data_IF_934016976991
#
_entry.id   IF_934016976991
#
_cell.length_a   1.000
_cell.length_b   1.000
_cell.length_c   1.000
_cell.angle_alpha   90.00
_cell.angle_beta   90.00
_cell.angle_gamma   90.00
#
_symmetry.space_group_name_H-M   'P 1'
#
loop_
_entity.id
_entity.type
_entity.pdbx_description
1 polymer ?
#
# COMPACT_ATOMS: atom_id res chain seq x y z
N UNK A 1 -31.62 -11.10 -85.39
CA UNK A 1 -32.28 -10.65 -84.27
C UNK A 1 -32.05 -11.38 -83.25
N UNK A 2 -30.81 -10.69 -82.17
CA UNK A 2 -30.73 -11.08 -81.05
C UNK A 2 -30.37 -10.59 -80.05
N UNK A 3 -30.85 -10.29 -78.71
CA UNK A 3 -30.72 -10.04 -77.74
C UNK A 3 -29.85 -8.96 -76.88
N UNK A 4 -30.37 -7.78 -76.03
CA UNK A 4 -29.75 -6.84 -74.84
C UNK A 4 -28.94 -7.58 -74.16
N UNK A 5 -27.68 -7.29 -74.12
CA UNK A 5 -26.49 -7.39 -72.98
C UNK A 5 -26.44 -5.75 -72.06
N UNK A 6 -26.92 -5.70 -71.40
CA UNK A 6 -27.09 -4.63 -70.30
C UNK A 6 -25.45 -4.15 -69.77
N UNK A 7 -24.63 -3.53 -69.56
CA UNK A 7 -23.76 -3.08 -68.97
C UNK A 7 -24.11 -2.44 -68.13
N UNK A 8 -23.82 -2.95 -66.57
CA UNK A 8 -23.79 -2.33 -65.37
C UNK A 8 -22.75 -1.61 -65.27
N UNK A 9 -22.47 -0.87 -64.73
CA UNK A 9 -21.69 0.57 -64.35
C UNK A 9 -21.23 0.02 -63.43
N UNK A 10 -20.08 -0.12 -62.75
CA UNK A 10 -19.47 -0.50 -61.65
C UNK A 10 -18.86 1.01 -60.60
N UNK A 11 -20.01 1.02 -59.64
CA UNK A 11 -19.00 1.98 -59.18
C UNK A 11 -17.87 1.84 -58.43
N UNK A 12 -17.29 2.80 -58.43
CA UNK A 12 -16.05 2.50 -57.92
C UNK A 12 -15.92 3.44 -56.71
N UNK A 13 -15.39 3.00 -55.24
CA UNK A 13 -14.57 3.19 -54.28
C UNK A 13 -15.96 4.06 -53.20
N UNK A 14 -15.51 3.56 -52.00
CA UNK A 14 -16.34 4.19 -50.97
C UNK A 14 -15.17 3.11 -49.47
N UNK A 15 -14.36 2.70 -49.92
CA UNK A 15 -13.11 2.03 -48.52
C UNK A 15 -13.86 3.04 -47.79
N UNK A 16 -14.12 2.79 -46.73
CA UNK A 16 -14.35 3.72 -45.42
C UNK A 16 -12.89 3.32 -44.95
N UNK A 17 -12.74 4.56 -44.95
CA UNK A 17 -11.22 4.34 -44.03
C UNK A 17 -11.69 4.18 -42.57
N UNK A 18 -11.29 3.11 -41.99
CA UNK A 18 -11.27 3.38 -40.49
C UNK A 18 -10.18 4.04 -40.22
N UNK A 19 -10.50 4.75 -39.01
CA UNK A 19 -9.50 6.01 -38.90
C UNK A 19 -8.42 5.46 -37.54
N UNK A 20 -7.08 5.90 -38.32
CA UNK A 20 -5.96 5.35 -37.95
C UNK A 20 -5.88 5.32 -36.44
N UNK A 21 -5.58 3.85 -35.65
CA UNK A 21 -5.42 3.21 -34.34
C UNK A 21 -4.29 4.39 -33.78
N UNK A 22 -4.81 5.40 -32.37
CA UNK A 22 -3.95 6.40 -31.73
C UNK A 22 -3.39 5.88 -31.07
N UNK A 23 -2.77 4.21 -31.19
CA UNK A 23 -1.62 3.31 -29.83
C UNK A 23 -1.36 2.03 -30.42
N UNK A 24 -0.31 1.79 -29.83
CA UNK A 24 0.10 0.14 -30.20
C UNK A 24 -0.50 -0.90 -29.21
N UNK A 25 -0.08 -1.84 -29.45
CA UNK A 25 -0.90 -3.19 -28.87
C UNK A 25 -0.48 -2.99 -27.39
N UNK A 26 0.85 -2.39 -27.22
CA UNK A 26 1.44 -2.58 -25.48
C UNK A 26 1.16 -1.27 -25.14
N UNK A 27 0.66 -0.34 -25.83
CA UNK A 27 0.26 1.00 -25.21
C UNK A 27 -0.99 0.48 -24.42
N UNK A 28 -1.88 0.00 -25.36
CA UNK A 28 -2.90 -0.07 -24.98
C UNK A 28 -3.44 -1.36 -23.67
N UNK A 29 -2.78 -2.32 -24.10
CA UNK A 29 -2.07 -3.34 -23.06
C UNK A 29 -2.10 -1.99 -21.08
N UNK A 30 -1.07 -1.49 -21.14
CA UNK A 30 -0.71 -1.18 -20.13
C UNK A 30 -1.57 0.10 -19.91
N UNK A 31 -2.65 0.97 -20.50
CA UNK A 31 -3.73 1.66 -20.19
C UNK A 31 -4.56 0.92 -18.72
N UNK A 32 -5.02 -0.70 -19.87
CA UNK A 32 -5.73 -1.59 -19.26
C UNK A 32 -5.64 -2.09 -18.23
N UNK A 33 -4.33 -2.45 -17.98
CA UNK A 33 -3.30 -2.62 -16.58
C UNK A 33 -3.40 -1.40 -15.73
N UNK A 34 -3.48 -0.44 -15.96
CA UNK A 34 -3.19 0.72 -15.00
C UNK A 34 -4.81 0.61 -14.91
N UNK A 35 -6.15 0.97 -15.36
CA UNK A 35 -7.34 0.69 -14.86
C UNK A 35 -8.07 -0.45 -13.80
N UNK A 36 -6.98 -1.68 -14.65
CA UNK A 36 -7.65 -2.68 -14.15
C UNK A 36 -7.60 -2.82 -12.49
N UNK A 37 -6.14 -2.27 -12.07
CA UNK A 37 -5.68 -1.57 -11.14
C UNK A 37 -5.89 -0.63 -9.80
N UNK A 38 -6.42 0.48 -11.18
CA UNK A 38 -6.82 1.94 -10.09
C UNK A 38 -8.02 2.37 -10.62
N UNK A 39 -8.82 1.46 -11.21
CA UNK A 39 -10.20 1.87 -11.35
C UNK A 39 -10.21 3.34 -11.53
N UNK A 40 -9.92 4.24 -12.05
CA UNK A 40 -9.76 5.63 -12.75
C UNK A 40 -11.42 6.12 -13.03
N UNK A 41 -12.22 5.15 -13.44
CA UNK A 41 -13.60 5.46 -14.07
C UNK A 41 -14.90 5.07 -12.79
N UNK A 42 -14.36 4.46 -12.07
CA UNK A 42 -15.52 4.11 -10.77
C UNK A 42 -16.45 2.76 -11.23
N UNK A 43 -15.30 1.84 -12.10
CA UNK A 43 -16.12 1.08 -12.90
C UNK A 43 -16.61 -0.33 -11.82
N UNK A 44 -17.78 -0.63 -12.08
CA UNK A 44 -18.11 -1.87 -11.49
C UNK A 44 -17.56 -2.80 -11.52
N UNK A 45 -17.27 -4.09 -10.35
CA UNK A 45 -16.21 -5.22 -10.02
C UNK A 45 -16.52 -6.17 -11.31
N UNK A 46 -18.05 -6.23 -11.20
CA UNK A 46 -18.05 -7.48 -12.66
C UNK A 46 -17.51 -7.04 -13.99
N UNK A 47 -17.25 -5.67 -14.32
CA UNK A 47 -16.66 -4.74 -15.19
C UNK A 47 -15.16 -4.88 -15.51
N UNK A 48 -14.61 -4.88 -14.17
CA UNK A 48 -12.95 -5.42 -13.79
C UNK A 48 -12.54 -6.80 -14.12
N UNK A 49 -14.09 -7.47 -13.38
CA UNK A 49 -13.46 -8.98 -13.43
C UNK A 49 -13.43 -9.24 -15.20
N UNK A 50 -14.51 -9.00 -15.95
CA UNK A 50 -14.82 -8.89 -16.96
C UNK A 50 -13.50 -8.76 -18.17
N UNK A 51 -13.08 -7.36 -18.12
CA UNK A 51 -11.81 -7.00 -18.52
C UNK A 51 -10.63 -7.65 -17.72
N UNK A 52 -10.29 -8.07 -16.91
CA UNK A 52 -9.31 -9.03 -16.47
C UNK A 52 -9.12 -10.03 -17.23
N UNK A 53 -10.53 -10.98 -17.91
CA UNK A 53 -10.36 -11.87 -18.39
C UNK A 53 -9.63 -11.73 -19.83
N UNK A 54 -10.62 -10.70 -20.37
CA UNK A 54 -10.38 -10.04 -21.59
C UNK A 54 -9.13 -9.83 -21.78
N UNK A 55 -8.12 -8.88 -21.34
CA UNK A 55 -6.60 -8.88 -21.14
C UNK A 55 -5.77 -9.93 -21.04
N UNK A 56 -6.25 -10.97 -20.02
CA UNK A 56 -5.44 -12.25 -20.38
C UNK A 56 -5.28 -13.27 -21.33
N UNK A 57 -6.74 -12.80 -22.06
CA UNK A 57 -6.98 -13.57 -23.53
C UNK A 57 -5.94 -12.44 -24.23
N UNK A 58 -6.12 -11.31 -24.89
CA UNK A 58 -5.32 -10.33 -25.53
C UNK A 58 -3.69 -10.92 -25.77
N UNK A 59 -3.41 -11.03 -24.20
CA UNK A 59 -1.63 -11.30 -23.76
C UNK A 59 -1.47 -12.60 -24.69
N UNK A 60 -2.14 -13.24 -24.39
CA UNK A 60 -2.09 -14.58 -25.04
C UNK A 60 -1.89 -15.00 -26.85
N UNK A 61 -3.21 -14.05 -27.09
CA UNK A 61 -3.26 -14.32 -28.69
C UNK A 61 -2.39 -13.32 -29.27
N UNK A 62 -1.50 -11.84 -28.81
CA UNK A 62 -0.50 -11.42 -28.87
C UNK A 62 0.85 -12.44 -29.45
N UNK A 63 0.81 -13.08 -28.56
CA UNK A 63 2.43 -13.95 -28.15
C UNK A 63 1.76 -14.99 -29.55
N UNK A 64 0.56 -15.71 -29.64
CA UNK A 64 0.43 -16.61 -30.65
C UNK A 64 0.41 -16.15 -32.28
N UNK A 65 0.92 -14.44 -31.87
CA UNK A 65 0.74 -14.47 -33.11
C UNK A 65 -0.43 -13.63 -34.14
N UNK A 66 -1.39 -13.45 -33.10
CA UNK A 66 -2.70 -13.50 -33.93
C UNK A 66 -2.68 -11.56 -33.05
N UNK A 67 -2.58 -10.47 -33.66
CA UNK A 67 -2.31 -9.07 -32.98
C UNK A 67 -3.60 -8.54 -33.61
N UNK A 68 -4.24 -8.51 -34.01
CA UNK A 68 -5.51 -8.25 -34.76
C UNK A 68 -6.62 -8.94 -33.08
N UNK A 69 -6.48 -9.72 -33.08
CA UNK A 69 -7.77 -10.67 -32.25
C UNK A 69 -7.05 -9.84 -31.08
N UNK A 70 -5.94 -9.77 -30.57
CA UNK A 70 -5.40 -9.51 -29.14
C UNK A 70 -5.80 -7.72 -28.91
N UNK A 71 -5.88 -6.92 -30.36
CA UNK A 71 -6.20 -5.55 -30.00
C UNK A 71 -7.76 -5.25 -29.72
N UNK A 72 -8.40 -6.57 -30.78
CA UNK A 72 -9.78 -6.42 -30.34
C UNK A 72 -10.38 -6.78 -28.75
N UNK A 73 -9.44 -7.95 -28.53
CA UNK A 73 -9.76 -8.16 -26.90
C UNK A 73 -9.59 -7.13 -25.98
N UNK A 74 -8.51 -6.52 -26.18
CA UNK A 74 -7.91 -5.14 -25.44
C UNK A 74 -9.62 -3.85 -25.41
N UNK A 75 -9.60 -3.74 -26.99
CA UNK A 75 -10.97 -3.00 -26.75
C UNK A 75 -12.30 -3.39 -25.93
N UNK A 76 -12.28 -4.56 -25.87
CA UNK A 76 -14.19 -4.71 -24.96
C UNK A 76 -12.75 -4.36 -23.70
N UNK A 77 -11.84 -4.28 -23.27
CA UNK A 77 -11.88 -3.47 -22.23
C UNK A 77 -11.53 -2.06 -21.81
N UNK A 78 -11.88 -1.55 -22.69
CA UNK A 78 -12.00 0.00 -23.10
C UNK A 78 -13.06 0.30 -22.49
N UNK A 79 -14.00 0.07 -23.80
CA UNK A 79 -15.35 -0.51 -23.57
C UNK A 79 -15.88 -0.51 -22.21
N UNK A 80 -15.86 -1.57 -21.57
CA UNK A 80 -16.28 -2.07 -20.74
C UNK A 80 -15.77 -1.34 -19.19
N UNK A 81 -14.37 -0.72 -18.92
CA UNK A 81 -13.90 0.27 -18.17
C UNK A 81 -14.60 1.50 -18.64
N UNK A 82 -15.02 1.81 -19.68
CA UNK A 82 -15.73 3.44 -19.76
C UNK A 82 -14.03 4.43 -20.40
N UNK A 83 -12.93 3.55 -21.08
CA UNK A 83 -11.78 4.44 -21.19
C UNK A 83 -11.71 5.27 -22.32
N UNK A 84 -11.52 6.19 -22.27
CA UNK A 84 -11.30 7.23 -23.34
C UNK A 84 -9.87 6.96 -24.64
N UNK A 85 -9.62 5.97 -25.47
CA UNK A 85 -8.57 5.93 -26.21
C UNK A 85 -7.72 7.04 -26.93
N UNK A 86 -8.16 8.16 -26.44
CA UNK A 86 -7.76 9.71 -26.50
C UNK A 86 -7.31 10.12 -24.80
N UNK A 87 -7.51 9.75 -23.45
CA UNK A 87 -7.27 10.21 -23.38
C UNK A 87 -6.54 9.61 -22.57
N UNK A 88 -5.22 9.30 -22.51
CA UNK A 88 -4.00 8.91 -21.67
C UNK A 88 -3.60 10.17 -21.02
N UNK A 89 -3.84 10.12 -19.58
CA UNK A 89 -3.26 10.89 -18.83
C UNK A 89 -1.77 11.00 -19.31
N UNK A 90 -1.21 11.72 -19.62
CA UNK A 90 0.25 12.34 -19.78
C UNK A 90 0.98 11.82 -18.30
N UNK A 91 0.45 11.13 -17.33
CA UNK A 91 1.17 10.67 -16.04
C UNK A 91 0.73 9.60 -16.07
N UNK A 92 1.97 8.73 -16.74
CA UNK A 92 2.00 7.24 -16.55
C UNK A 92 1.67 7.07 -15.16
N UNK A 93 1.36 6.18 -14.25
CA UNK A 93 1.00 6.12 -12.88
C UNK A 93 2.83 5.96 -12.52
N UNK A 94 3.11 6.51 -11.68
CA UNK A 94 4.51 6.57 -11.11
C UNK A 94 4.79 5.25 -10.66
N UNK A 95 6.12 4.99 -11.14
CA UNK A 95 6.77 3.53 -11.39
C UNK A 95 7.19 3.13 -9.77
N UNK A 96 7.37 1.95 -9.59
CA UNK A 96 7.49 1.89 -7.71
C UNK A 96 8.74 2.95 -7.20
N UNK A 97 10.16 2.88 -8.44
CA UNK A 97 11.10 3.68 -8.07
C UNK A 97 10.48 4.96 -8.11
N UNK A 98 9.55 5.89 -8.86
CA UNK A 98 9.83 7.09 -8.81
C UNK A 98 8.66 7.63 -7.99
N UNK A 99 7.75 6.42 -7.17
CA UNK A 99 7.43 6.20 -5.53
C UNK A 99 7.92 6.50 -4.72
N UNK A 100 8.85 5.51 -4.58
CA UNK A 100 10.50 5.36 -3.23
C UNK A 100 11.28 6.53 -3.63
N UNK A 101 11.45 7.09 -4.53
CA UNK A 101 12.23 8.52 -4.89
C UNK A 101 11.51 9.40 -4.13
N UNK A 102 10.61 9.99 -4.43
CA UNK A 102 9.57 11.03 -3.87
C UNK A 102 9.06 10.44 -2.58
N UNK A 103 9.18 9.11 -1.99
CA UNK A 103 8.91 8.97 0.00
C UNK A 103 10.03 9.30 0.69
N UNK A 104 11.37 8.80 0.09
CA UNK A 104 12.78 8.99 -0.08
C UNK A 104 12.88 10.55 0.36
N UNK A 105 12.79 11.64 -0.80
CA UNK A 105 12.11 12.97 -0.74
C UNK A 105 12.01 13.48 0.32
N UNK A 106 10.80 13.28 0.93
CA UNK A 106 10.09 13.65 1.94
C UNK A 106 10.95 13.25 3.22
N UNK A 107 11.17 12.17 3.35
CA UNK A 107 11.98 11.62 4.28
C UNK A 107 13.01 12.05 4.85
N UNK A 108 13.96 12.34 4.05
CA UNK A 108 15.73 13.04 4.28
C UNK A 108 15.22 14.33 4.61
N UNK A 109 14.23 15.25 4.21
CA UNK A 109 13.61 16.65 4.23
C UNK A 109 13.04 16.49 5.57
N UNK A 110 12.09 15.86 6.32
CA UNK A 110 11.64 15.63 7.65
C UNK A 110 12.48 15.64 8.48
N UNK A 111 13.89 14.49 7.98
CA UNK A 111 14.75 14.37 9.51
C UNK A 111 15.72 15.53 9.39
N UNK A 112 15.86 16.66 8.43
CA UNK A 112 16.78 18.04 8.50
C UNK A 112 16.09 19.07 9.11
N UNK A 113 14.47 18.98 9.37
CA UNK A 113 13.57 20.09 10.14
C UNK A 113 13.14 20.06 11.28
N UNK A 114 13.99 20.90 12.17
CA UNK A 114 13.56 21.13 13.67
C UNK A 114 12.27 20.48 13.75
N UNK A 115 12.43 19.54 14.65
CA UNK A 115 10.32 18.71 15.44
C UNK A 115 9.92 20.02 16.11
N UNK A 116 8.96 20.07 16.19
CA UNK A 116 8.15 20.75 17.21
C UNK A 116 7.30 20.09 17.45
N UNK A 117 7.60 19.59 18.80
CA UNK A 117 6.28 18.51 19.61
C UNK A 117 5.02 19.27 19.84
N UNK A 118 5.07 20.46 19.96
CA UNK A 118 3.40 21.53 20.35
C UNK A 118 3.05 21.34 19.04
N UNK A 119 3.20 22.03 17.85
CA UNK A 119 2.59 21.24 16.80
C UNK A 119 2.42 19.78 16.38
N UNK A 120 3.32 19.23 16.73
CA UNK A 120 3.07 17.67 16.35
C UNK A 120 1.82 17.35 17.14
N UNK A 121 1.38 18.12 18.70
CA UNK A 121 0.71 17.18 18.99
C UNK A 121 -0.89 17.94 18.74
N UNK A 122 -1.04 19.01 18.28
CA UNK A 122 -2.18 20.15 17.01
C UNK A 122 -2.45 19.17 16.24
N UNK A 123 -1.33 18.72 15.10
CA UNK A 123 -1.40 18.18 13.99
C UNK A 123 -2.28 16.37 14.64
N UNK A 124 -1.58 15.92 15.82
CA UNK A 124 -2.03 14.91 16.56
C UNK A 124 -3.23 14.47 17.09
N UNK A 125 -4.36 15.35 17.17
CA UNK A 125 -5.41 15.38 17.22
C UNK A 125 -6.38 14.73 16.34
N UNK A 126 -5.99 14.98 14.56
CA UNK A 126 -6.51 14.39 13.56
C UNK A 126 -6.16 12.95 13.76
N UNK A 127 -5.39 12.17 13.94
CA UNK A 127 -4.64 10.91 14.31
C UNK A 127 -5.55 10.23 15.01
N UNK A 128 -5.49 11.13 16.53
CA UNK A 128 -6.31 10.27 17.58
C UNK A 128 -7.47 10.08 17.64
N UNK A 129 -8.63 10.24 16.86
CA UNK A 129 -9.65 9.69 15.78
C UNK A 129 -9.79 8.28 16.02
N UNK A 130 -9.14 7.58 15.38
CA UNK A 130 -8.66 6.37 15.14
C UNK A 130 -8.02 6.05 15.82
N UNK A 131 -6.61 6.23 16.36
CA UNK A 131 -5.55 5.96 16.98
C UNK A 131 -5.75 6.17 18.49
N UNK A 132 -6.70 6.92 18.79
CA UNK A 132 -6.81 6.65 20.32
C UNK A 132 -5.92 8.25 21.10
N UNK A 133 -6.53 8.76 21.83
CA UNK A 133 -5.72 10.08 22.63
C UNK A 133 -4.22 9.64 23.17
N UNK A 134 -4.04 8.25 23.47
CA UNK A 134 -2.88 7.57 24.07
C UNK A 134 -1.65 7.02 22.76
N UNK A 135 -2.65 6.97 21.73
CA UNK A 135 -1.73 6.27 20.14
C UNK A 135 -1.40 4.96 20.49
N UNK A 136 -2.42 3.80 21.25
CA UNK A 136 -2.81 2.68 21.17
C UNK A 136 -3.29 1.88 20.10
N UNK A 137 -4.41 2.58 19.70
CA UNK A 137 -5.11 2.01 18.22
C UNK A 137 -6.08 1.27 18.71
N UNK A 138 -6.29 -0.21 18.14
CA UNK A 138 -8.06 -0.87 18.82
C UNK A 138 -7.14 -2.61 18.89
N UNK A 139 -7.12 -2.83 20.29
CA UNK A 139 -7.26 -4.36 20.22
C UNK A 139 -7.75 -5.28 19.26
N UNK A 140 -8.74 -4.89 18.55
CA UNK A 140 -8.80 -5.87 17.22
C UNK A 140 -8.09 -5.75 16.47
N UNK A 141 -7.29 -5.01 16.33
CA UNK A 141 -6.08 -5.06 15.37
C UNK A 141 -6.54 -4.32 14.00
N UNK A 142 -7.41 -3.60 13.92
CA UNK A 142 -8.18 -2.84 13.21
C UNK A 142 -7.19 -1.38 12.98
N UNK A 143 -7.27 -0.53 13.63
CA UNK A 143 -6.04 0.53 14.14
C UNK A 143 -4.73 -0.27 14.84
N UNK A 144 -3.24 0.34 14.10
CA UNK A 144 -2.31 -0.23 15.24
C UNK A 144 -1.45 0.94 16.73
N UNK A 145 -1.25 -0.28 17.35
CA UNK A 145 -0.58 0.92 18.50
C UNK A 145 0.68 1.37 17.28
N UNK A 146 0.78 2.73 17.71
CA UNK A 146 1.66 4.22 17.15
C UNK A 146 2.68 4.73 17.96
N UNK A 147 2.00 4.86 19.34
CA UNK A 147 2.77 5.47 20.61
C UNK A 147 4.06 4.73 20.83
N UNK A 148 5.11 5.46 20.96
CA UNK A 148 6.70 5.27 21.56
C UNK A 148 7.12 4.20 20.09
N UNK A 149 6.59 4.67 19.02
CA UNK A 149 7.29 4.11 17.65
C UNK A 149 8.30 5.11 17.73
N UNK A 150 9.40 4.68 17.08
CA UNK A 150 10.92 5.18 16.22
C UNK A 150 10.44 6.33 15.41
N UNK A 151 10.69 7.67 16.00
CA UNK A 151 10.85 8.76 15.23
C UNK A 151 10.98 8.46 13.53
N UNK A 152 12.18 8.26 12.85
CA UNK A 152 12.42 7.67 11.70
C UNK A 152 11.38 6.77 11.29
N UNK A 153 11.13 5.75 11.60
CA UNK A 153 9.71 5.23 11.39
C UNK A 153 8.88 5.47 11.18
N UNK A 154 8.36 6.67 11.94
CA UNK A 154 6.71 7.12 11.66
C UNK A 154 7.19 7.94 10.61
N UNK A 155 8.09 9.01 10.33
CA UNK A 155 7.89 9.87 9.20
C UNK A 155 8.26 8.84 7.95
N UNK A 156 8.75 8.02 8.21
CA UNK A 156 8.78 6.81 7.00
C UNK A 156 7.60 6.30 6.12
N UNK A 157 6.52 6.11 7.17
CA UNK A 157 5.50 5.63 7.09
C UNK A 157 4.75 6.60 6.68
N UNK A 158 4.64 7.71 7.16
CA UNK A 158 3.73 8.75 6.47
C UNK A 158 4.00 9.46 5.32
N UNK A 159 5.54 9.42 4.94
CA UNK A 159 6.18 9.82 4.00
C UNK A 159 5.55 8.33 2.63
N UNK A 160 5.61 7.34 2.98
CA UNK A 160 5.19 6.39 2.00
C UNK A 160 3.72 6.33 1.37
N UNK A 161 3.18 6.50 2.78
CA UNK A 161 1.60 6.79 2.42
C UNK A 161 1.17 7.89 1.35
N UNK A 162 1.62 8.84 1.86
CA UNK A 162 1.96 10.47 0.83
C UNK A 162 2.31 9.94 -0.33
N UNK A 163 3.58 9.28 -0.65
CA UNK A 163 4.04 8.59 -2.10
C UNK A 163 2.92 8.05 -2.93
N UNK A 164 2.26 6.98 -2.05
CA UNK A 164 1.77 5.74 -2.73
C UNK A 164 2.72 5.07 -2.66
N UNK A 165 3.72 4.57 -1.70
CA UNK A 165 4.84 3.12 -1.57
C UNK A 165 4.03 2.46 -0.73
N UNK A 166 3.10 2.97 -0.18
CA UNK A 166 2.36 2.12 1.01
C UNK A 166 0.90 1.75 0.74
N UNK A 167 0.04 1.09 0.47
CA UNK A 167 -1.10 0.94 0.65
C UNK A 167 -2.06 1.03 1.40
N UNK A 168 -3.06 1.42 2.27
CA UNK A 168 -3.63 1.78 3.22
C UNK A 168 -5.06 2.86 3.15
N UNK A 169 -5.74 2.36 2.51
CA UNK A 169 -7.25 2.70 2.08
C UNK A 169 -7.92 3.62 3.32
N UNK A 170 -7.48 3.27 4.64
CA UNK A 170 -8.48 4.12 5.55
C UNK A 170 -7.15 5.28 6.51
N UNK A 171 -5.80 5.03 5.71
CA UNK A 171 -4.68 6.04 6.71
C UNK A 171 -4.31 7.07 5.65
N UNK A 172 -4.44 6.60 4.24
CA UNK A 172 -3.99 7.63 3.15
C UNK A 172 -4.60 8.77 2.99
N UNK A 173 -6.03 9.31 3.37
CA UNK A 173 -6.35 10.78 3.51
C UNK A 173 -6.11 11.20 4.45
N UNK A 174 -5.34 10.87 5.81
CA UNK A 174 -4.95 11.29 6.88
C UNK A 174 -3.57 11.46 6.89
N UNK A 175 -2.55 11.28 6.01
CA UNK A 175 -1.61 11.66 5.73
C UNK A 175 -0.92 12.65 4.79
N UNK A 176 -2.55 13.22 4.33
CA UNK A 176 -2.13 14.05 3.21
C UNK A 176 -1.54 15.29 3.71
N UNK A 177 -1.58 16.25 2.97
CA UNK A 177 -0.60 17.49 2.78
C UNK A 177 -1.69 18.48 3.01
N UNK A 178 -3.05 18.14 2.96
CA UNK A 178 -4.43 19.25 2.71
C UNK A 178 -4.96 18.48 4.43
N UNK A 179 -4.61 17.32 5.02
CA UNK A 179 -5.01 17.16 5.99
C UNK A 179 -4.38 17.33 7.19
N UNK A 180 -2.78 17.21 7.22
CA UNK A 180 -1.70 17.62 8.50
C UNK A 180 -0.95 18.37 7.99
N UNK A 181 -1.02 18.71 6.86
CA UNK A 181 0.42 20.25 6.01
C UNK A 181 1.40 19.28 5.67
N UNK A 182 2.44 20.12 4.99
CA UNK A 182 3.74 19.89 4.57
C UNK A 182 4.56 18.98 5.45
N UNK A 183 5.82 18.60 4.75
CA UNK A 183 6.76 17.54 4.98
C UNK A 183 7.45 18.19 6.67
N UNK A 184 7.11 19.66 7.18
CA UNK A 184 7.29 20.30 8.37
C UNK A 184 6.22 19.42 9.49
N UNK A 185 5.22 19.28 9.29
CA UNK A 185 3.98 18.77 9.90
C UNK A 185 4.45 16.98 10.01
N UNK A 186 5.12 16.48 9.18
CA UNK A 186 5.44 14.85 9.63
C UNK A 186 6.40 14.80 10.35
N UNK A 187 7.18 15.67 10.26
CA UNK A 187 8.49 15.62 11.23
C UNK A 187 7.68 16.12 12.33
N UNK A 188 6.97 16.84 13.23
CA UNK A 188 6.38 17.29 14.61
C UNK A 188 5.44 16.41 14.78
N UNK A 189 4.83 15.95 13.74
CA UNK A 189 3.77 14.94 14.76
C UNK A 189 4.59 13.44 14.73
N UNK A 190 5.53 13.39 14.00
CA UNK A 190 6.37 12.14 14.37
C UNK A 190 7.44 11.74 15.36
N UNK A 191 7.55 12.98 15.96
CA UNK A 191 8.13 13.59 17.35
C UNK A 191 7.14 13.28 18.43
N UNK A 192 5.80 14.28 18.56
CA UNK A 192 4.96 14.02 19.24
C UNK A 192 4.72 12.25 19.50
N UNK A 193 4.41 11.95 18.35
CA UNK A 193 3.60 9.91 18.32
C UNK A 193 4.89 9.53 19.20
N UNK A 194 6.41 9.67 18.93
CA UNK A 194 7.41 9.00 19.53
C UNK A 194 7.54 9.15 21.50
N UNK A 195 7.12 9.83 21.56
CA UNK A 195 7.48 10.32 22.85
C UNK A 195 5.82 9.97 24.23
N UNK A 196 5.10 9.33 23.06
CA UNK A 196 4.12 8.81 23.83
C UNK A 196 3.98 7.23 24.58
N UNK A 197 3.29 7.09 26.16
CA UNK A 197 3.36 5.99 26.31
C UNK A 197 2.94 4.41 25.97
N UNK A 198 3.62 3.74 26.20
CA UNK A 198 3.04 2.33 25.07
C UNK A 198 2.03 1.39 26.11
N UNK A 199 0.53 1.33 25.90
CA UNK A 199 0.34 0.44 26.49
C UNK A 199 0.69 -0.96 25.93
N UNK A 200 0.64 -2.06 27.56
CA UNK A 200 0.99 -3.53 27.05
C UNK A 200 -0.17 -4.30 27.25
N UNK A 201 -1.55 -3.39 27.42
CA UNK A 201 -2.84 -4.14 27.04
C UNK A 201 -3.05 -4.15 25.10
N UNK A 202 -2.26 -4.86 24.56
CA UNK A 202 -2.34 -4.99 23.10
C UNK A 202 -2.89 -6.27 22.88
N UNK A 203 -3.87 -6.37 21.71
CA UNK A 203 -4.59 -7.58 21.50
C UNK A 203 -3.45 -8.50 20.84
N UNK A 204 -3.67 -9.53 21.44
CA UNK A 204 -2.58 -10.79 22.01
C UNK A 204 -3.09 -12.23 20.88
N UNK A 205 -2.51 -12.90 20.18
CA UNK A 205 -2.92 -14.06 19.58
C UNK A 205 -3.33 -14.91 20.65
N UNK A 206 -4.25 -15.99 19.78
CA UNK A 206 -4.39 -17.49 20.50
C UNK A 206 -3.78 -17.46 21.50
N UNK A 207 -2.18 -17.97 21.33
CA UNK A 207 -1.41 -18.47 22.47
C UNK A 207 -0.82 -19.99 22.11
N UNK A 208 -1.59 -20.50 20.89
CA UNK A 208 -1.71 -21.84 20.44
C UNK A 208 -0.70 -22.52 20.79
N UNK A 209 0.62 -21.83 19.95
CA UNK A 209 2.46 -22.60 19.72
C UNK A 209 3.13 -21.23 19.94
N UNK A 210 3.77 -20.74 21.08
CA UNK A 210 4.33 -19.64 21.70
C UNK A 210 5.80 -20.41 21.49
N UNK A 211 5.99 -21.69 22.07
CA UNK A 211 7.30 -22.13 21.61
C UNK A 211 8.07 -22.32 20.30
N UNK A 212 7.26 -22.72 19.55
CA UNK A 212 7.27 -21.84 18.05
C UNK A 212 7.38 -20.70 17.72
N UNK A 213 7.01 -20.31 18.21
CA UNK A 213 7.05 -18.44 17.77
C UNK A 213 8.38 -18.32 18.55
N UNK A 214 8.75 -18.70 19.46
CA UNK A 214 10.27 -18.09 20.48
C UNK A 214 11.49 -18.24 19.45
N UNK A 215 10.99 -19.40 19.02
CA UNK A 215 12.16 -20.02 18.06
C UNK A 215 12.69 -19.40 16.95
N UNK A 216 11.11 -19.19 16.16
CA UNK A 216 11.52 -18.40 15.08
C UNK A 216 11.69 -16.80 15.09
N UNK A 217 11.08 -16.03 15.83
CA UNK A 217 11.72 -14.60 16.28
C UNK A 217 13.42 -15.08 16.73
N UNK A 218 13.99 -15.61 17.53
CA UNK A 218 14.79 -15.67 17.85
C UNK A 218 16.14 -16.20 16.63
N UNK A 219 15.61 -16.66 15.79
CA UNK A 219 16.27 -17.26 14.57
C UNK A 219 15.94 -16.63 13.03
N UNK A 220 15.12 -16.10 13.47
CA UNK A 220 14.80 -15.07 11.94
C UNK A 220 14.33 -13.63 12.19
N UNK A 221 13.68 -13.04 13.09
CA UNK A 221 13.60 -11.85 13.68
C UNK A 221 14.36 -10.90 14.68
N UNK A 222 15.13 -11.47 15.32
CA UNK A 222 15.68 -10.73 16.48
C UNK A 222 17.09 -9.75 16.02
N UNK A 223 17.63 -10.28 14.83
CA UNK A 223 18.35 -9.51 14.25
C UNK A 223 17.86 -7.92 13.80
N UNK A 224 17.28 -7.97 13.51
CA UNK A 224 16.45 -6.69 13.09
C UNK A 224 15.45 -5.79 14.17
N UNK A 225 15.21 -6.80 14.82
CA UNK A 225 13.77 -6.42 15.98
C UNK A 225 14.36 -6.36 17.36
N UNK A 226 15.29 -6.76 17.82
CA UNK A 226 16.13 -6.61 18.64
C UNK A 226 15.29 -7.74 19.46
N UNK A 227 15.63 -8.31 20.95
CA UNK A 227 15.97 -9.50 21.49
C UNK A 227 14.22 -9.38 22.33
N UNK A 228 13.50 -7.96 22.60
CA UNK A 228 12.22 -7.55 23.11
C UNK A 228 11.65 -7.12 21.88
N UNK A 229 11.75 -6.86 20.55
CA UNK A 229 11.16 -6.36 19.47
C UNK A 229 10.99 -4.92 19.70
N UNK A 230 12.18 -4.12 20.53
CA UNK A 230 12.64 -2.89 20.07
C UNK A 230 12.93 -2.02 19.14
N UNK A 231 13.29 -3.12 17.85
CA UNK A 231 13.61 -1.94 16.83
C UNK A 231 14.69 -1.51 16.69
N UNK A 232 14.90 -0.74 15.82
CA UNK A 232 15.99 0.07 15.47
C UNK A 232 16.00 1.14 14.99
N UNK A 233 16.03 2.29 15.27
CA UNK A 233 15.25 3.55 14.65
C UNK A 233 16.19 4.05 13.36
N UNK A 234 17.73 3.98 13.72
CA UNK A 234 18.45 4.37 12.55
C UNK A 234 18.69 2.94 11.25
N UNK A 235 18.33 1.96 11.95
CA UNK A 235 17.63 1.02 10.28
C UNK A 235 16.64 1.00 10.08
N UNK A 236 15.91 1.92 10.34
CA UNK A 236 14.30 1.68 9.91
C UNK A 236 13.63 0.39 10.38
N UNK A 237 13.47 -0.04 11.81
CA UNK A 237 13.39 -1.23 12.18
C UNK A 237 12.31 -1.16 13.24
N UNK A 238 10.75 -1.23 12.94
CA UNK A 238 10.06 -0.62 13.75
C UNK A 238 9.85 -1.61 14.64
N UNK A 239 10.04 -0.97 15.79
CA UNK A 239 9.32 -1.07 17.35
C UNK A 239 7.87 -2.64 16.90
N UNK A 240 8.01 -3.60 17.56
CA UNK A 240 6.85 -4.43 17.14
C UNK A 240 6.20 -5.10 18.39
N UNK A 241 7.04 -4.74 19.79
CA UNK A 241 6.85 -5.31 21.09
C UNK A 241 5.13 -4.45 21.06
N UNK A 242 4.33 -4.97 22.18
CA UNK A 242 3.18 -4.93 22.61
C UNK A 242 2.20 -3.87 21.45
N UNK A 243 2.77 -4.47 19.74
CA UNK A 243 1.87 -4.43 18.83
C UNK A 243 0.55 -5.36 18.81
N UNK A 244 -0.27 -4.82 18.08
CA UNK A 244 -1.91 -5.75 17.74
C UNK A 244 -1.55 -6.96 17.03
N UNK A 245 -1.67 -8.15 17.46
CA UNK A 245 -1.22 -9.48 16.38
C UNK A 245 -2.36 -9.60 15.01
N UNK A 246 -3.55 -8.95 15.33
CA UNK A 246 -3.99 -8.91 14.05
C UNK A 246 -3.91 -7.91 13.05
N UNK A 247 -3.27 -6.50 13.38
CA UNK A 247 -2.39 -5.74 12.51
C UNK A 247 -1.19 -6.03 12.27
N UNK A 248 -0.24 -6.93 13.05
CA UNK A 248 0.68 -7.25 12.24
C UNK A 248 0.64 -8.68 11.16
N UNK A 249 -0.25 -9.37 11.80
CA UNK A 249 -0.73 -10.45 10.63
C UNK A 249 -1.39 -10.09 9.06
N UNK A 250 -2.18 -8.68 9.20
CA UNK A 250 -2.53 -7.58 8.12
C UNK A 250 -1.26 -7.12 7.64
N UNK A 251 -0.20 -7.16 8.19
CA UNK A 251 1.01 -6.09 7.45
C UNK A 251 1.85 -7.69 6.84
N UNK A 252 1.92 -9.12 7.39
CA UNK A 252 2.40 -10.10 6.71
C UNK A 252 1.72 -10.12 5.10
N UNK A 253 0.39 -10.25 5.44
CA UNK A 253 -0.39 -10.38 3.94
C UNK A 253 -0.06 -9.50 3.43
N UNK A 254 -0.16 -8.54 3.44
CA UNK A 254 0.06 -7.42 2.34
C UNK A 254 1.41 -7.67 2.02
N UNK A 255 2.52 -8.04 2.65
CA UNK A 255 4.07 -7.90 2.16
C UNK A 255 3.81 -9.10 0.91
N UNK A 256 3.37 -10.49 1.47
CA UNK A 256 3.41 -11.56 0.67
C UNK A 256 2.48 -11.20 -0.69
N UNK A 257 1.10 -10.12 -0.28
CA UNK A 257 0.42 -9.58 -1.64
C UNK A 257 1.20 -9.11 -2.32
N UNK A 258 2.08 -8.03 -1.87
CA UNK A 258 2.87 -6.82 -2.74
C UNK A 258 1.97 -6.00 -2.75
N UNK A 259 0.93 -5.59 -1.73
CA UNK A 259 0.29 -4.39 -1.58
C UNK A 259 0.68 -3.46 -0.41
N UNK A 260 1.59 -4.16 0.78
CA UNK A 260 2.94 -3.46 0.92
C UNK A 260 4.03 -3.54 0.42
N UNK A 261 4.51 -2.03 -0.15
CA UNK A 261 5.65 -1.90 -0.69
C UNK A 261 7.19 -1.17 -0.34
N UNK A 262 6.92 -0.66 0.78
CA UNK A 262 7.88 0.00 1.34
C UNK A 262 8.89 -0.87 2.46
N UNK A 263 9.10 -2.14 2.78
CA UNK A 263 9.35 -2.94 3.81
C UNK A 263 11.29 -2.96 2.98
N UNK A 264 12.00 -3.22 3.91
CA UNK A 264 12.98 -3.78 3.25
C UNK A 264 12.74 -5.06 2.96
N UNK A 265 14.38 -5.97 1.22
CA UNK A 265 14.23 -6.60 1.01
C UNK A 265 14.03 -7.81 2.11
N UNK A 266 14.92 -7.48 3.23
CA UNK A 266 15.21 -8.88 4.12
C UNK A 266 13.56 -9.27 4.58
N UNK A 267 12.68 -7.96 4.89
CA UNK A 267 11.87 -8.20 5.67
C UNK A 267 10.80 -9.17 4.73
N UNK A 268 10.84 -8.56 3.29
CA UNK A 268 9.91 -9.33 2.39
C UNK A 268 10.43 -10.45 2.06
N UNK A 269 11.58 -10.77 1.57
CA UNK A 269 11.97 -12.44 1.82
C UNK A 269 11.54 -13.20 3.16
N UNK A 270 11.70 -12.53 4.01
CA UNK A 270 11.44 -13.30 5.42
C UNK A 270 9.70 -13.61 5.86
N UNK A 271 9.25 -12.61 5.01
CA UNK A 271 7.01 -12.62 4.79
C UNK A 271 6.86 -14.35 4.07
N UNK A 272 7.77 -13.72 2.91
CA UNK A 272 6.98 -14.70 1.47
C UNK A 272 7.99 -16.21 2.07
N UNK A 273 9.16 -16.29 2.70
CA UNK A 273 9.33 -17.61 2.87
C UNK A 273 9.11 -18.64 4.43
N UNK A 274 8.29 -17.54 5.14
CA UNK A 274 7.44 -18.26 6.18
C UNK A 274 6.30 -19.18 6.20
N UNK A 275 5.98 -20.14 6.37
CA UNK A 275 4.45 -20.73 6.12
C UNK A 275 3.55 -20.14 7.00
N UNK A 276 1.91 -20.46 6.85
CA UNK A 276 1.23 -19.85 7.72
C UNK A 276 1.05 -19.76 9.12
N UNK A 277 1.51 -21.18 9.66
CA UNK A 277 1.42 -21.65 10.67
C UNK A 277 2.26 -20.66 11.55
N UNK A 278 3.88 -21.06 10.62
CA UNK A 278 4.85 -20.11 11.75
C UNK A 278 4.39 -18.85 11.40
N UNK A 279 4.01 -17.50 10.49
CA UNK A 279 3.73 -16.98 10.75
C UNK A 279 2.88 -16.33 11.85
N UNK A 280 1.65 -17.02 11.61
CA UNK A 280 0.75 -17.44 12.78
C UNK A 280 1.53 -17.61 14.72
N UNK A 281 2.34 -18.41 14.50
CA UNK A 281 3.13 -18.52 15.84
C UNK A 281 3.84 -17.71 16.36
N UNK A 282 5.00 -17.25 15.38
CA UNK A 282 5.87 -15.71 15.51
C UNK A 282 5.31 -14.49 15.47
N UNK A 283 4.00 -14.05 15.29
CA UNK A 283 3.35 -12.73 15.69
C UNK A 283 2.42 -13.15 16.83
N UNK A 284 1.87 -13.93 17.24
CA UNK A 284 1.28 -14.39 18.70
C UNK A 284 2.33 -14.56 19.40
N UNK A 285 3.37 -14.40 19.57
CA UNK A 285 4.65 -14.63 20.32
C UNK A 285 5.36 -13.12 20.08
N UNK A 286 5.83 -12.65 19.15
CA UNK A 286 5.75 -11.11 18.87
C UNK A 286 4.76 -10.22 19.57
N UNK A 287 3.18 -10.27 20.06
CA UNK A 287 2.21 -9.61 20.60
C UNK A 287 2.29 -9.70 21.57
N UNK A 288 3.02 -10.99 22.23
CA UNK A 288 4.08 -10.48 23.73
C UNK A 288 5.27 -10.07 24.35
N UNK A 289 5.64 -9.41 23.68
CA UNK A 289 7.30 -9.40 23.97
C UNK A 289 6.68 -7.60 24.69
N UNK A 290 7.35 -7.45 25.73
CA UNK A 290 6.95 -5.75 26.38
C UNK A 290 8.10 -4.96 26.12
N UNK A 291 7.75 -3.56 26.22
CA UNK A 291 8.69 -2.52 26.30
C UNK A 291 8.94 -2.70 27.70
N UNK A 292 10.68 -2.61 27.90
CA UNK A 292 11.04 -1.76 28.82
C UNK A 292 10.01 -0.65 29.93
N UNK A 293 10.00 -1.03 31.26
CA UNK A 293 8.93 -0.49 32.48
C UNK A 293 9.29 1.40 32.24
N UNK A 294 10.70 1.67 31.61
CA UNK A 294 10.26 3.45 31.63
C UNK A 294 9.46 3.64 30.13
N UNK A 295 9.10 2.52 29.48
CA UNK A 295 8.25 3.05 28.20
C UNK A 295 6.72 2.82 28.54
N UNK A 296 6.37 1.97 29.28
CA UNK A 296 4.96 1.59 29.76
C UNK A 296 4.16 2.54 29.93
N UNK A 297 3.03 2.78 29.43
CA UNK A 297 1.91 3.52 30.16
C UNK A 297 1.59 2.80 31.89
N UNK A 298 1.68 3.71 33.04
CA UNK A 298 1.06 3.21 33.83
C UNK A 298 -0.26 2.86 33.76
N UNK A 299 -1.08 2.49 35.08
CA UNK A 299 -2.19 1.54 34.77
C UNK A 299 -3.18 2.64 35.14
N UNK A 300 -4.16 2.85 34.42
CA UNK A 300 -5.45 3.72 34.19
C UNK A 300 -4.69 5.01 33.57
N UNK A 301 -3.35 5.00 32.97
CA UNK A 301 -3.17 6.26 32.41
C UNK A 301 -4.11 6.84 31.20
N UNK A 302 -4.18 7.93 31.22
CA UNK A 302 -5.14 8.69 30.14
C UNK A 302 -3.53 9.86 29.80
N UNK A 303 -3.90 10.38 27.97
CA UNK A 303 -2.90 11.25 27.84
C UNK A 303 -3.31 12.47 27.92
N UNK A 304 -2.32 13.21 29.26
CA UNK A 304 -2.83 14.82 29.45
C UNK A 304 -3.12 15.71 28.72
N UNK A 305 -2.58 15.51 27.54
CA UNK A 305 -2.18 16.82 26.62
C UNK A 305 -3.95 16.63 25.31
N UNK A 306 -4.81 15.49 26.13
CA UNK A 306 -6.24 15.44 25.70
C UNK A 306 -7.39 15.66 26.64
N UNK A 307 -6.75 15.99 28.18
CA UNK A 307 -7.67 16.87 28.76
C UNK A 307 -8.53 18.48 28.78
#
# INVERSE_FOLDING_TARGET
MRRSILTLTLAALGMIAIPAIAGTFDEDLEQVDYALKNNPTGALKLSLESCLKQRNSAAKLNQMGYPERAQRALQYCFDSLQLSRTYVPKVSAPSRAELMAKANQEFETALTLPADAANGLTIYRECAACHEPEGWGRTTGSVPQIAGQHRKVLIKQLADFRAGNRDAVLMVPYATVESIGGTQAVADVAEYISTLEISVDNGKGPGDNLALGEQIYRDRCMECHGENGEGNNEDLAPRIQAQHYKYMLRQFKWLRSGSRRNASDKMTSLALALEQDEINAVLDYASRLQPPEELRAPEDWKNPDFE
#
